data_IF_051684847167
#
_entry.id   IF_051684847167
#
_cell.length_a   1.000
_cell.length_b   1.000
_cell.length_c   1.000
_cell.angle_alpha   90.00
_cell.angle_beta   90.00
_cell.angle_gamma   90.00
#
_symmetry.space_group_name_H-M   'P 1'
#
loop_
_entity.id
_entity.type
_entity.pdbx_description
1 polymer ?
#
# COMPACT_ATOMS: atom_id res chain seq x y z
N UNK A 1 21.55 34.28 -71.66
CA UNK A 1 22.25 33.69 -70.04
C UNK A 1 21.60 33.19 -68.78
N UNK A 2 21.65 32.19 -68.58
CA UNK A 2 21.31 31.04 -67.31
C UNK A 2 19.81 31.83 -66.65
N UNK A 3 18.79 31.17 -66.71
CA UNK A 3 17.92 30.88 -65.24
C UNK A 3 18.73 30.57 -63.95
N UNK A 4 18.36 31.44 -63.11
CA UNK A 4 18.56 30.49 -61.59
C UNK A 4 17.44 30.23 -60.73
N UNK A 5 16.81 28.58 -60.84
CA UNK A 5 15.77 28.63 -60.11
C UNK A 5 16.60 27.96 -58.61
N UNK A 6 16.02 28.62 -57.68
CA UNK A 6 16.55 28.42 -56.27
C UNK A 6 15.39 27.57 -56.12
N UNK A 7 16.36 26.20 -55.39
CA UNK A 7 15.00 25.58 -54.76
C UNK A 7 15.17 25.54 -53.38
N UNK A 8 14.30 25.86 -52.50
CA UNK A 8 14.22 26.12 -50.81
C UNK A 8 13.94 24.59 -50.43
N UNK A 9 15.19 23.78 -50.10
CA UNK A 9 15.20 22.42 -49.08
C UNK A 9 14.13 22.92 -47.71
N UNK A 10 12.48 22.59 -47.73
CA UNK A 10 12.09 22.44 -46.48
C UNK A 10 13.07 21.05 -45.44
N UNK A 11 13.68 21.26 -44.92
CA UNK A 11 14.29 20.66 -43.67
C UNK A 11 12.95 20.22 -42.74
N UNK A 12 12.53 19.03 -43.30
CA UNK A 12 11.93 18.46 -41.58
C UNK A 12 12.28 18.08 -40.77
N UNK A 13 12.18 18.76 -39.57
CA UNK A 13 12.62 18.20 -38.69
C UNK A 13 12.14 17.08 -37.78
N UNK A 14 11.98 16.17 -38.09
CA UNK A 14 11.48 14.48 -37.76
C UNK A 14 11.92 14.80 -36.02
N UNK A 15 11.00 15.16 -35.11
CA UNK A 15 11.29 15.26 -33.64
C UNK A 15 10.93 13.60 -33.41
N UNK A 16 12.07 13.04 -33.11
CA UNK A 16 11.71 11.22 -33.09
C UNK A 16 11.22 11.44 -31.50
N UNK A 17 10.11 11.33 -31.51
CA UNK A 17 9.61 10.93 -29.09
C UNK A 17 10.00 9.68 -29.38
N UNK A 18 11.33 9.44 -28.61
CA UNK A 18 11.98 8.16 -27.82
C UNK A 18 11.23 7.91 -27.02
N UNK A 19 10.24 6.91 -27.33
CA UNK A 19 9.39 6.18 -26.30
C UNK A 19 10.51 5.31 -25.27
N UNK A 20 11.16 5.74 -24.22
CA UNK A 20 11.79 4.50 -23.67
C UNK A 20 10.73 3.58 -22.88
N UNK A 21 11.09 2.76 -23.77
CA UNK A 21 10.35 1.45 -23.05
C UNK A 21 11.42 1.19 -21.65
N UNK A 22 10.59 0.83 -20.50
CA UNK A 22 11.40 0.42 -19.31
C UNK A 22 11.63 -1.03 -19.68
N UNK A 23 12.93 -1.04 -19.24
CA UNK A 23 13.36 -2.84 -18.85
C UNK A 23 12.39 -3.48 -18.91
N UNK A 24 11.93 -4.97 -19.62
CA UNK A 24 11.14 -5.46 -19.05
C UNK A 24 11.89 -6.59 -18.24
N UNK A 25 10.94 -6.33 -17.26
CA UNK A 25 11.32 -7.31 -15.85
C UNK A 25 11.29 -8.68 -16.13
N UNK A 26 11.92 -9.62 -16.18
CA UNK A 26 11.91 -11.19 -16.05
C UNK A 26 10.55 -11.75 -15.66
N UNK A 27 9.22 -12.72 -15.76
CA UNK A 27 8.44 -13.14 -15.39
C UNK A 27 8.88 -13.94 -13.70
N UNK A 28 8.25 -13.92 -13.02
CA UNK A 28 8.18 -14.75 -12.04
C UNK A 28 7.72 -16.35 -12.61
N UNK A 29 8.59 -17.18 -12.39
CA UNK A 29 8.65 -18.84 -12.31
C UNK A 29 7.20 -18.85 -11.49
N UNK A 30 6.81 -20.23 -11.52
CA UNK A 30 5.49 -20.93 -10.77
C UNK A 30 6.23 -20.75 -9.25
N UNK A 31 7.39 -21.99 -9.37
CA UNK A 31 7.99 -22.13 -7.99
C UNK A 31 8.52 -20.38 -7.31
N UNK A 32 8.84 -19.54 -8.07
CA UNK A 32 8.55 -18.16 -7.20
C UNK A 32 7.83 -18.02 -6.57
N UNK A 33 6.41 -17.64 -7.61
CA UNK A 33 5.17 -17.55 -7.22
C UNK A 33 4.87 -17.87 -5.42
N UNK A 34 4.56 -18.99 -5.58
CA UNK A 34 4.22 -20.01 -4.62
C UNK A 34 5.24 -19.82 -3.56
N UNK A 35 6.28 -19.76 -3.41
CA UNK A 35 7.18 -19.36 -2.68
C UNK A 35 6.73 -17.91 -1.67
N UNK A 36 6.80 -17.03 -2.58
CA UNK A 36 6.21 -15.45 -2.05
C UNK A 36 4.90 -15.76 -1.96
N UNK A 37 4.02 -16.23 -2.39
CA UNK A 37 2.62 -16.25 -1.82
C UNK A 37 2.97 -16.81 -0.68
N UNK A 38 3.78 -18.28 -0.16
CA UNK A 38 3.80 -19.00 0.48
C UNK A 38 4.23 -17.57 2.14
N UNK A 39 5.33 -17.14 1.99
CA UNK A 39 5.61 -16.84 2.69
C UNK A 39 5.25 -15.22 2.90
N UNK A 40 4.63 -14.58 1.95
CA UNK A 40 4.01 -13.16 1.80
C UNK A 40 2.86 -13.41 2.92
N UNK A 41 2.01 -14.85 2.68
CA UNK A 41 1.08 -14.74 3.60
C UNK A 41 1.44 -15.02 5.11
N UNK A 42 2.42 -16.04 5.37
CA UNK A 42 2.68 -15.85 6.84
C UNK A 42 3.16 -14.75 7.52
N UNK A 43 4.28 -14.20 6.76
CA UNK A 43 4.71 -12.83 7.14
C UNK A 43 3.82 -11.69 7.97
N UNK A 44 2.85 -11.70 6.85
CA UNK A 44 1.46 -10.90 6.95
C UNK A 44 0.88 -11.47 8.15
N UNK A 45 0.58 -12.69 8.13
CA UNK A 45 -0.23 -13.06 9.64
C UNK A 45 0.87 -12.67 10.94
N UNK A 46 1.85 -12.79 10.89
CA UNK A 46 2.70 -12.85 12.04
C UNK A 46 3.09 -11.16 12.19
N UNK A 47 2.97 -10.77 11.37
CA UNK A 47 2.92 -8.99 11.26
C UNK A 47 1.73 -8.34 12.05
N UNK A 48 0.80 -8.82 11.36
CA UNK A 48 -0.44 -8.18 11.58
C UNK A 48 -1.32 -9.16 13.28
N UNK A 49 -1.03 -10.16 13.74
CA UNK A 49 -1.03 -10.79 15.05
C UNK A 49 -0.47 -10.06 15.59
N UNK A 50 0.90 -9.53 15.71
CA UNK A 50 1.87 -8.92 16.66
C UNK A 50 1.22 -7.31 16.94
N UNK A 51 1.20 -7.03 15.94
CA UNK A 51 0.69 -5.52 16.12
C UNK A 51 -0.89 -5.70 16.33
N UNK A 52 -1.84 -6.44 15.90
CA UNK A 52 -3.34 -6.67 16.83
C UNK A 52 -3.08 -6.76 18.07
N UNK A 53 -2.38 -7.77 18.95
CA UNK A 53 -1.85 -7.91 19.96
C UNK A 53 -1.73 -6.62 20.91
N UNK A 54 -0.60 -6.12 20.37
CA UNK A 54 -0.14 -4.57 21.07
C UNK A 54 -1.49 -3.51 20.91
N UNK A 55 -2.30 -3.42 20.20
CA UNK A 55 -2.98 -2.78 19.47
C UNK A 55 -3.87 -2.85 20.78
N UNK A 56 -4.73 -4.22 21.11
CA UNK A 56 -5.55 -4.62 21.60
C UNK A 56 -5.11 -3.78 22.82
N UNK A 57 -4.36 -4.57 23.44
CA UNK A 57 -3.38 -4.34 25.06
C UNK A 57 -3.82 -3.25 25.09
N UNK A 58 -3.42 -1.94 24.32
CA UNK A 58 -3.52 -0.63 24.50
C UNK A 58 -4.71 0.15 24.32
N UNK A 59 -5.78 -0.68 23.83
CA UNK A 59 -7.27 -0.24 23.82
C UNK A 59 -7.88 -0.60 25.11
N UNK A 60 -7.58 -1.95 25.29
CA UNK A 60 -8.08 -2.11 27.13
C UNK A 60 -7.65 -1.61 28.06
N UNK A 61 -6.26 -1.23 28.11
CA UNK A 61 -5.88 -0.21 29.33
C UNK A 61 -6.04 1.31 28.90
N UNK A 62 -5.98 1.81 28.16
CA UNK A 62 -5.89 3.11 28.21
C UNK A 62 -6.99 3.68 26.68
N UNK A 63 -7.55 3.11 26.13
CA UNK A 63 -8.97 3.24 25.58
C UNK A 63 -8.16 3.69 24.04
N UNK A 64 -8.89 4.28 23.30
CA UNK A 64 -8.67 5.22 21.51
C UNK A 64 -7.49 5.72 21.82
N UNK A 65 -7.18 6.51 23.42
CA UNK A 65 -5.55 7.41 23.25
C UNK A 65 -4.84 6.17 22.67
N UNK A 66 -4.55 5.50 23.84
CA UNK A 66 -3.56 4.94 24.26
C UNK A 66 -3.00 4.11 22.79
N UNK A 67 -4.38 3.51 22.53
CA UNK A 67 -4.03 2.72 20.81
C UNK A 67 -3.51 3.59 19.74
N UNK A 68 -3.71 4.74 19.92
CA UNK A 68 -3.21 5.89 18.45
C UNK A 68 -2.29 6.29 19.07
N UNK A 69 -1.61 6.07 20.19
CA UNK A 69 -0.33 6.51 20.47
C UNK A 69 0.40 5.13 20.07
N UNK A 70 0.38 4.38 20.35
CA UNK A 70 0.93 2.84 20.22
C UNK A 70 0.77 3.05 18.51
N UNK A 71 -0.02 3.17 18.01
CA UNK A 71 -0.07 2.89 16.34
C UNK A 71 0.84 3.99 15.94
N UNK A 72 0.81 5.60 16.44
CA UNK A 72 1.80 6.58 15.63
C UNK A 72 3.60 6.01 16.35
N UNK A 73 3.46 5.78 17.43
CA UNK A 73 5.50 5.67 18.28
C UNK A 73 5.67 4.30 17.76
N UNK A 74 4.91 2.97 17.99
CA UNK A 74 5.53 1.39 18.11
C UNK A 74 5.32 0.95 16.57
N UNK A 75 4.11 1.42 15.77
CA UNK A 75 3.73 0.38 15.01
C UNK A 75 4.89 0.17 13.78
N UNK A 76 5.48 1.20 12.91
CA UNK A 76 6.49 1.38 12.36
C UNK A 76 7.79 0.37 12.63
N UNK A 77 8.60 0.90 14.25
CA UNK A 77 9.33 0.20 14.10
C UNK A 77 9.41 -1.54 14.56
N UNK A 78 8.17 -1.65 14.60
CA UNK A 78 7.62 -3.26 14.98
C UNK A 78 8.01 -3.71 13.45
N UNK A 79 7.45 -3.62 12.56
CA UNK A 79 7.28 -3.49 11.28
C UNK A 79 8.87 -3.60 10.79
N UNK A 80 9.15 -2.78 10.89
CA UNK A 80 10.77 -3.05 10.54
C UNK A 80 12.16 -3.47 11.22
N UNK A 81 11.57 -4.17 12.30
CA UNK A 81 11.90 -5.11 13.31
C UNK A 81 11.16 -6.55 12.95
N UNK A 82 10.20 -6.99 12.01
CA UNK A 82 10.16 -8.07 11.63
C UNK A 82 10.77 -7.95 10.34
N UNK A 83 10.66 -7.03 9.70
CA UNK A 83 11.46 -7.22 8.71
C UNK A 83 12.41 -7.27 8.20
N UNK A 84 13.36 -7.09 9.42
CA UNK A 84 14.61 -7.60 9.61
C UNK A 84 15.14 -8.75 9.65
N UNK A 85 14.54 -9.48 10.47
CA UNK A 85 14.00 -11.04 10.86
C UNK A 85 13.76 -11.82 9.42
N UNK A 86 13.05 -11.14 8.58
CA UNK A 86 12.45 -12.18 7.62
C UNK A 86 13.30 -11.51 6.54
N UNK A 87 13.94 -11.00 6.56
CA UNK A 87 15.27 -10.07 5.29
C UNK A 87 14.14 -9.94 3.87
N UNK A 88 12.94 -9.35 4.40
CA UNK A 88 12.44 -8.23 3.29
C UNK A 88 12.24 -6.65 3.48
N UNK A 89 11.08 -6.06 3.24
CA UNK A 89 10.65 -4.72 3.55
C UNK A 89 8.80 -5.09 3.31
N UNK A 90 8.56 -4.57 4.65
CA UNK A 90 6.88 -5.14 5.43
C UNK A 90 6.89 -3.64 5.68
N UNK A 91 5.42 -3.36 4.59
CA UNK A 91 4.82 -1.55 4.87
C UNK A 91 2.76 -2.36 4.19
N UNK A 92 2.39 -1.50 5.41
CA UNK A 92 0.76 -1.34 5.32
C UNK A 92 0.74 -0.02 4.20
N UNK A 93 -0.44 0.00 3.55
CA UNK A 93 -0.29 1.12 2.69
C UNK A 93 -1.70 1.14 2.76
N UNK A 94 -2.39 2.76 1.78
CA UNK A 94 -3.56 2.91 1.35
C UNK A 94 -3.68 3.84 0.42
N UNK A 95 -4.22 4.19 -0.25
CA UNK A 95 -5.11 5.48 -0.88
C UNK A 95 -5.40 6.65 0.08
N UNK A 96 -6.27 6.17 1.34
CA UNK A 96 -6.85 6.97 2.53
C UNK A 96 -5.48 6.57 3.82
N UNK A 97 -4.89 7.17 3.39
CA UNK A 97 -3.66 7.24 4.60
C UNK A 97 -3.97 7.73 6.31
N UNK A 98 -3.19 7.48 6.89
CA UNK A 98 -3.22 8.27 8.04
C UNK A 98 -2.20 8.51 8.91
N UNK A 99 -1.20 7.49 8.48
CA UNK A 99 0.38 7.84 8.56
C UNK A 99 1.19 8.83 7.09
N UNK A 100 1.59 9.71 6.76
CA UNK A 100 2.30 9.75 5.15
C UNK A 100 3.50 8.62 4.92
N UNK A 101 4.18 8.27 6.01
CA UNK A 101 5.50 7.80 5.77
C UNK A 101 4.67 6.40 5.01
N UNK A 102 3.69 6.00 5.07
CA UNK A 102 2.78 5.03 4.29
C UNK A 102 2.28 5.11 3.29
N UNK A 103 2.52 6.27 2.58
CA UNK A 103 2.17 6.55 1.43
C UNK A 103 3.09 5.46 0.03
N UNK A 104 1.62 5.07 -0.96
CA UNK A 104 2.21 3.78 -1.83
C UNK A 104 3.39 4.39 -2.70
N UNK A 105 4.16 3.47 -3.26
CA UNK A 105 4.71 3.61 -4.73
C UNK A 105 4.22 3.71 -5.72
N UNK A 106 4.45 3.81 -7.18
CA UNK A 106 3.74 3.88 -8.28
C UNK A 106 3.32 2.44 -8.10
N UNK A 107 3.60 1.14 -8.07
CA UNK A 107 3.25 -0.30 -7.83
C UNK A 107 2.12 -0.75 -7.18
N UNK A 108 2.61 -0.18 -6.01
CA UNK A 108 1.56 -0.43 -4.68
C UNK A 108 0.27 0.65 -4.86
N UNK A 109 0.54 2.15 -6.01
CA UNK A 109 -0.49 2.77 -6.02
C UNK A 109 -1.65 1.56 -7.36
N UNK A 110 -0.92 1.07 -8.24
CA UNK A 110 -1.77 0.37 -9.37
C UNK A 110 -2.51 -0.88 -8.51
N UNK A 111 -1.79 -1.27 -7.64
CA UNK A 111 -2.35 -2.73 -7.06
C UNK A 111 -3.63 -2.42 -6.00
N UNK A 112 -3.28 -0.87 -5.43
CA UNK A 112 -4.92 -0.91 -4.62
C UNK A 112 -6.11 -0.38 -5.77
N UNK A 113 -5.16 0.30 -6.84
CA UNK A 113 -6.57 0.68 -7.20
C UNK A 113 -7.30 -0.36 -8.36
N UNK A 114 -6.23 -1.60 -8.30
CA UNK A 114 -6.78 -2.79 -9.00
C UNK A 114 -7.76 -3.62 -7.66
N UNK A 115 -7.46 -3.31 -6.75
CA UNK A 115 -8.06 -3.70 -5.63
C UNK A 115 -9.79 -3.46 -5.40
N UNK A 116 -9.40 -1.72 -5.91
CA UNK A 116 -10.67 -1.13 -5.53
C UNK A 116 -11.73 -1.17 -6.37
N UNK A 117 -11.31 -1.78 -7.95
CA UNK A 117 -11.99 -1.95 -9.10
C UNK A 117 -12.80 -3.36 -8.50
N UNK A 118 -11.97 -4.15 -7.92
CA UNK A 118 -12.27 -5.78 -7.47
C UNK A 118 -13.29 -5.75 -6.93
N UNK A 119 -13.79 -4.89 -5.40
CA UNK A 119 -14.06 -4.58 -4.32
C UNK A 119 -15.35 -3.73 -4.83
N UNK A 120 -15.43 -2.42 -6.20
CA UNK A 120 -16.76 -2.21 -6.53
C UNK A 120 -17.25 -2.93 -7.55
N UNK A 121 -16.62 -4.47 -8.14
CA UNK A 121 -17.24 -5.27 -9.37
C UNK A 121 -17.79 -6.43 -8.34
N UNK A 122 -18.41 -6.55 -6.86
CA UNK A 122 -18.43 -7.33 -6.03
C UNK A 122 -17.50 -8.63 -5.70
N UNK A 123 -16.11 -8.49 -6.88
CA UNK A 123 -15.35 -9.71 -6.90
C UNK A 123 -14.51 -9.73 -5.53
N UNK A 124 -13.96 -10.89 -4.87
CA UNK A 124 -13.24 -11.46 -4.20
C UNK A 124 -11.59 -10.31 -4.00
N UNK A 125 -11.25 -9.95 -2.94
CA UNK A 125 -9.59 -9.48 -2.97
C UNK A 125 -8.94 -10.56 -2.53
N UNK A 126 -8.26 -11.12 -3.40
CA UNK A 126 -7.36 -11.96 -2.98
C UNK A 126 -5.89 -11.49 -3.29
N UNK A 127 -5.15 -12.09 -2.42
CA UNK A 127 -3.75 -11.48 -2.28
C UNK A 127 -2.65 -11.86 -3.88
N UNK A 128 -1.87 -10.80 -4.05
CA UNK A 128 -1.37 -10.96 -5.43
C UNK A 128 0.16 -10.98 -5.35
N UNK A 129 1.41 -12.04 -5.89
CA UNK A 129 2.97 -11.88 -6.24
C UNK A 129 3.03 -11.54 -7.48
N UNK A 130 3.76 -10.21 -7.53
CA UNK A 130 4.39 -9.43 -9.29
C UNK A 130 6.21 -9.33 -8.89
N UNK A 131 6.41 -9.69 -9.63
CA UNK A 131 7.64 -9.20 -9.99
C UNK A 131 7.68 -7.42 -9.79
N UNK A 132 8.85 -7.29 -9.46
CA UNK A 132 8.77 -5.40 -9.18
C UNK A 132 9.67 -5.15 -10.55
N UNK A 133 11.31 -5.69 -10.38
CA UNK A 133 11.70 -6.00 -11.33
C UNK A 133 12.87 -7.14 -11.27
N UNK A 134 13.93 -7.63 -12.18
CA UNK A 134 14.68 -8.87 -12.01
C UNK A 134 15.15 -9.28 -10.38
N UNK A 135 15.40 -8.38 -9.73
CA UNK A 135 16.40 -8.42 -8.35
C UNK A 135 14.73 -8.50 -7.32
N UNK A 136 13.47 -8.09 -7.29
CA UNK A 136 12.53 -8.03 -6.48
C UNK A 136 11.38 -8.24 -6.90
N UNK A 137 10.36 -8.91 -5.72
CA UNK A 137 9.04 -9.41 -5.95
C UNK A 137 8.10 -8.73 -5.04
N UNK A 138 7.28 -8.55 -5.12
CA UNK A 138 6.05 -8.09 -4.10
C UNK A 138 4.78 -9.14 -4.00
N UNK A 139 4.95 -9.45 -2.79
CA UNK A 139 3.14 -9.93 -2.56
C UNK A 139 2.87 -8.63 -1.68
N UNK A 140 1.06 -8.44 -2.33
CA UNK A 140 0.08 -7.56 -1.66
C UNK A 140 -0.64 -8.88 -1.39
N UNK A 141 -1.42 -7.88 0.04
CA UNK A 141 -2.20 -8.89 0.69
C UNK A 141 -3.46 -7.31 1.09
N UNK A 142 -4.81 -7.36 0.51
CA UNK A 142 -6.03 -6.49 0.98
C UNK A 142 -6.02 -6.78 2.56
N UNK A 143 -6.62 -5.67 2.79
CA UNK A 143 -6.48 -5.47 4.29
C UNK A 143 -8.53 -5.21 4.74
N UNK A 144 -9.14 -6.16 4.93
CA UNK A 144 -10.24 -5.83 4.95
C UNK A 144 -10.47 -4.79 6.38
N UNK A 145 -11.73 -4.29 6.78
CA UNK A 145 -11.98 -3.72 8.10
C UNK A 145 -13.43 -4.55 8.56
N UNK A 146 -13.19 -5.29 9.80
CA UNK A 146 -13.79 -5.73 10.92
C UNK A 146 -14.47 -4.83 11.78
N UNK A 147 -15.60 -4.96 12.28
CA UNK A 147 -16.18 -4.29 13.69
C UNK A 147 -15.43 -3.54 14.36
N UNK A 148 -14.24 -4.20 15.08
CA UNK A 148 -13.52 -3.54 15.77
C UNK A 148 -12.62 -2.21 15.28
N UNK A 149 -12.25 -2.20 14.05
CA UNK A 149 -11.38 -1.29 13.07
C UNK A 149 -12.38 0.18 13.20
N UNK A 150 -13.54 0.10 13.34
CA UNK A 150 -14.60 1.31 13.05
C UNK A 150 -14.06 2.18 14.31
N UNK A 151 -13.65 1.94 15.09
CA UNK A 151 -13.32 2.65 16.46
C UNK A 151 -12.58 3.85 16.28
N UNK A 152 -11.56 3.39 15.37
CA UNK A 152 -10.85 4.21 14.39
C UNK A 152 -10.65 5.15 13.27
N UNK A 153 -11.36 4.12 12.34
CA UNK A 153 -11.26 4.13 10.80
C UNK A 153 -12.92 4.29 10.54
N UNK A 154 -14.19 4.51 11.34
CA UNK A 154 -15.36 4.29 11.65
C UNK A 154 -16.00 5.88 10.62
N UNK A 155 -17.08 6.64 10.73
CA UNK A 155 -17.84 7.47 10.22
C UNK A 155 -17.75 8.18 11.90
N UNK A 156 -16.82 9.20 11.71
CA UNK A 156 -17.01 10.54 12.49
C UNK A 156 -18.38 10.78 13.34
N UNK A 157 -18.96 10.55 14.71
CA UNK A 157 -19.85 10.77 15.40
C UNK A 157 -21.04 9.70 14.88
N UNK A 158 -20.73 9.14 14.27
CA UNK A 158 -21.65 7.64 14.05
C UNK A 158 -20.69 6.26 14.93
N UNK A 159 -19.68 5.41 14.06
CA UNK A 159 -19.24 4.61 14.53
C UNK A 159 -17.71 4.92 15.21
N UNK A 160 -17.85 6.12 14.65
CA UNK A 160 -16.06 6.45 15.80
C UNK A 160 -16.81 7.63 16.34
N UNK A 161 -16.30 7.74 17.48
CA UNK A 161 -17.07 9.33 19.05
C UNK A 161 -15.60 10.71 18.28
N UNK A 162 -16.48 11.16 18.45
CA UNK A 162 -15.94 12.86 18.19
C UNK A 162 -14.92 13.07 18.82
N UNK A 163 -14.59 12.59 20.62
CA UNK A 163 -13.85 12.94 21.27
C UNK A 163 -12.40 11.65 20.41
N UNK A 164 -12.91 10.50 20.05
CA UNK A 164 -11.63 9.81 19.53
C UNK A 164 -10.89 10.41 17.72
N UNK A 165 -12.09 10.79 17.14
CA UNK A 165 -11.38 11.68 16.07
C UNK A 165 -10.43 12.72 16.76
N UNK A 166 -10.70 13.34 17.54
CA UNK A 166 -10.38 14.67 17.85
C UNK A 166 -8.72 14.10 18.64
N UNK A 167 -8.24 13.08 19.03
CA UNK A 167 -7.21 12.55 19.09
C UNK A 167 -6.44 12.03 18.02
N UNK A 168 -7.43 11.27 17.38
CA UNK A 168 -6.62 10.91 15.74
C UNK A 168 -5.73 12.26 15.36
N UNK A 169 -6.75 13.34 15.11
CA UNK A 169 -6.13 13.81 14.33
C UNK A 169 -5.15 14.72 14.92
N UNK A 170 -5.38 15.18 16.77
CA UNK A 170 -3.69 15.75 17.43
C UNK A 170 -2.35 14.76 16.66
N UNK A 171 -2.30 13.84 16.72
CA UNK A 171 -1.36 12.95 16.14
C UNK A 171 -0.79 12.98 14.90
N UNK A 172 -2.09 12.54 14.01
CA UNK A 172 -1.98 13.00 13.07
C UNK A 172 -2.74 13.98 12.21
N UNK A 173 -2.44 15.17 11.90
CA UNK A 173 -3.31 16.04 11.33
C UNK A 173 -3.43 16.08 9.76
N UNK A 174 -3.16 15.08 8.87
CA UNK A 174 -3.45 14.67 8.10
C UNK A 174 -3.79 13.54 7.51
N UNK A 175 -4.84 12.92 8.83
CA UNK A 175 -5.37 11.58 8.83
C UNK A 175 -6.61 11.57 7.94
N UNK A 176 -6.70 10.41 6.59
CA UNK A 176 -7.57 10.80 5.74
C UNK A 176 -8.23 9.31 6.08
N UNK A 177 -7.82 8.65 6.87
CA UNK A 177 -8.32 7.14 6.86
C UNK A 177 -9.42 6.95 7.83
N UNK A 178 -10.52 7.77 7.72
CA UNK A 178 -11.95 7.46 8.34
C UNK A 178 -13.08 7.54 7.02
N UNK A 179 -13.90 7.17 7.56
CA UNK A 179 -16.11 6.92 7.26
C UNK A 179 -15.73 5.51 6.30
N UNK A 180 -14.91 4.33 6.75
CA UNK A 180 -14.96 3.16 6.48
C UNK A 180 -15.99 2.59 7.14
N UNK A 181 -16.48 1.17 7.05
CA UNK A 181 -17.88 0.31 7.52
C UNK A 181 -16.80 -1.00 7.70
N UNK A 182 -17.57 -2.13 7.95
CA UNK A 182 -17.15 -3.43 8.19
C UNK A 182 -17.21 -3.91 6.79
N UNK A 183 -16.33 -4.52 6.21
CA UNK A 183 -16.28 -5.17 5.18
C UNK A 183 -15.13 -4.46 4.10
N UNK A 184 -14.92 -3.11 4.04
CA UNK A 184 -14.36 -2.36 3.27
C UNK A 184 -12.60 -2.39 2.92
N UNK A 185 -12.48 -2.19 1.92
CA UNK A 185 -10.90 -2.02 1.87
C UNK A 185 -10.77 -0.84 2.17
N UNK A 186 -9.51 -1.16 3.45
CA UNK A 186 -8.46 -0.40 4.45
C UNK A 186 -7.64 -0.04 3.58
N UNK A 187 -6.98 -0.79 3.00
CA UNK A 187 -5.65 -0.76 2.44
C UNK A 187 -5.25 -2.36 2.07
N UNK A 188 -3.59 -2.46 1.87
CA UNK A 188 -3.29 -3.41 1.69
C UNK A 188 -1.46 -3.68 2.70
N UNK A 189 -1.13 -4.61 2.75
CA UNK A 189 0.04 -5.23 3.02
C UNK A 189 1.04 -5.15 1.31
N UNK A 190 1.99 -5.35 1.76
CA UNK A 190 2.90 -4.81 0.93
C UNK A 190 4.36 -5.65 1.35
N UNK A 191 4.97 -6.65 0.61
CA UNK A 191 5.77 -7.84 1.47
C UNK A 191 7.03 -7.46 0.04
N UNK A 192 8.19 -6.83 0.18
CA UNK A 192 8.95 -6.87 -0.51
C UNK A 192 9.92 -7.68 -0.61
N UNK A 193 10.54 -8.76 -1.37
CA UNK A 193 11.48 -9.92 -1.43
C UNK A 193 12.86 -9.41 -2.70
N UNK A 194 14.00 -9.76 -1.74
CA UNK A 194 14.91 -9.76 -2.92
C UNK A 194 14.48 -11.58 -3.71
N UNK A 195 14.49 -11.06 -5.24
CA UNK A 195 15.05 -12.43 -5.88
C UNK A 195 16.11 -13.34 -6.24
#
# INVERSE_FOLDING_TARGET
MKSGLTLLLFFGIFLTIQCTSTPDKKPLTDIEKEKFMRDGKNITLITFSTLSARLGKAMTEEGVQGAVSYCNVAALPLTDSLAGLNNVKIKRTSLQLRNPANAPTEAEKTMLFAFQAQEKAGTDLVPVVQALSNEEAAFFAPIRLIDACQKCHGTVGETMEASDYATIQSLYPDDKATGFKTGDLRGMWSITFRR
#
